data_IF_016955188105
#
_entry.id   IF_016955188105
#
_cell.length_a   1.000
_cell.length_b   1.000
_cell.length_c   1.000
_cell.angle_alpha   90.00
_cell.angle_beta   90.00
_cell.angle_gamma   90.00
#
_symmetry.space_group_name_H-M   'P 1'
#
loop_
_entity.id
_entity.type
_entity.pdbx_description
1 polymer ?
#
# COMPACT_ATOMS: atom_id res chain seq x y z
N UNK A 1 1.65 18.50 -23.45
CA UNK A 1 0.80 17.96 -22.53
C UNK A 1 -0.39 18.67 -22.75
N UNK A 2 -1.55 18.14 -23.12
CA UNK A 2 -2.81 18.99 -23.01
C UNK A 2 -3.41 18.46 -22.35
N UNK A 3 -4.47 19.77 -21.90
CA UNK A 3 -5.43 20.58 -20.48
C UNK A 3 -6.12 18.89 -19.99
N UNK A 4 -6.74 17.71 -20.91
CA UNK A 4 -7.29 17.31 -20.45
C UNK A 4 -6.12 16.12 -20.30
N UNK A 5 -5.06 15.86 -20.04
CA UNK A 5 -4.30 14.77 -19.86
C UNK A 5 -3.86 15.28 -18.40
N UNK A 6 -3.50 16.94 -17.76
CA UNK A 6 -3.85 17.37 -16.82
C UNK A 6 -5.17 17.43 -15.80
N UNK A 7 -6.33 17.23 -16.49
CA UNK A 7 -7.29 16.80 -15.81
C UNK A 7 -7.31 15.48 -15.28
N UNK A 8 -7.20 14.45 -16.00
CA UNK A 8 -6.96 13.22 -15.55
C UNK A 8 -6.09 12.52 -14.83
N UNK A 9 -5.27 12.99 -14.95
CA UNK A 9 -4.00 12.88 -14.03
C UNK A 9 -4.30 13.63 -12.98
N UNK A 10 -5.28 14.59 -12.65
CA UNK A 10 -5.16 15.29 -11.23
C UNK A 10 -6.45 14.47 -10.82
N UNK A 11 -7.10 13.84 -11.48
CA UNK A 11 -8.65 12.71 -11.13
C UNK A 11 -7.90 11.71 -10.59
N UNK A 12 -6.62 11.02 -11.02
CA UNK A 12 -6.50 9.80 -11.41
C UNK A 12 -5.66 9.49 -9.59
N UNK A 13 -4.81 11.05 -9.62
CA UNK A 13 -3.96 11.05 -8.29
C UNK A 13 -5.23 11.22 -7.32
N UNK A 14 -6.26 11.88 -7.06
CA UNK A 14 -7.45 11.69 -6.07
C UNK A 14 -7.94 10.08 -5.50
N UNK A 15 -8.11 9.83 -6.72
CA UNK A 15 -8.67 8.32 -6.55
C UNK A 15 -7.31 7.57 -6.08
N UNK A 16 -5.97 7.23 -6.28
CA UNK A 16 -5.29 6.47 -5.59
C UNK A 16 -4.67 7.54 -4.26
N UNK A 17 -4.76 7.91 -3.62
CA UNK A 17 -4.87 8.95 -2.62
C UNK A 17 -5.68 8.70 -1.74
N UNK A 18 -7.02 8.43 -2.32
CA UNK A 18 -8.14 8.15 -1.36
C UNK A 18 -8.04 6.50 -0.66
N UNK A 19 -7.15 5.54 -1.75
CA UNK A 19 -7.36 4.14 -1.57
C UNK A 19 -6.31 3.96 -0.49
N UNK A 20 -6.90 3.43 1.09
CA UNK A 20 -5.00 3.17 1.63
C UNK A 20 -4.54 1.99 1.56
N UNK A 21 -3.46 2.68 0.50
CA UNK A 21 -2.27 1.58 -0.19
C UNK A 21 -2.13 0.17 1.19
N UNK A 22 -1.61 -1.50 0.58
CA UNK A 22 -1.12 -2.01 0.85
C UNK A 22 -0.12 -1.98 2.63
N UNK A 23 0.82 -0.66 2.05
CA UNK A 23 1.62 -0.75 2.51
C UNK A 23 1.22 0.76 3.88
N UNK A 24 0.10 1.28 4.04
CA UNK A 24 -0.61 1.75 4.88
C UNK A 24 -1.17 1.17 5.40
N UNK A 25 -1.81 0.56 5.44
CA UNK A 25 -2.74 -1.34 6.18
C UNK A 25 -1.75 -1.68 6.92
N UNK A 26 -0.69 -2.18 6.31
CA UNK A 26 0.38 -3.10 6.90
C UNK A 26 0.86 -2.26 8.21
N UNK A 27 1.71 -1.55 7.72
CA UNK A 27 1.78 -0.14 8.82
C UNK A 27 0.72 -0.21 10.09
N UNK A 28 -0.78 0.46 9.73
CA UNK A 28 -1.28 0.28 10.55
C UNK A 28 -1.86 -0.90 11.61
N UNK A 29 -1.42 -2.13 10.51
CA UNK A 29 -1.93 -3.46 11.29
C UNK A 29 -0.72 -3.39 12.62
N UNK A 30 0.62 -3.42 12.19
CA UNK A 30 1.53 -3.66 12.35
C UNK A 30 1.85 -2.46 14.02
N UNK A 31 1.48 -1.28 13.97
CA UNK A 31 1.31 -0.29 15.15
C UNK A 31 0.40 -1.05 16.04
N UNK A 32 -1.28 -1.39 15.49
CA UNK A 32 -2.05 -1.70 16.56
C UNK A 32 -1.99 -3.11 16.94
N UNK A 33 -0.86 -3.88 16.49
CA UNK A 33 -0.67 -5.69 16.86
C UNK A 33 0.40 -5.63 17.87
N UNK A 34 1.74 -4.69 17.48
CA UNK A 34 2.96 -4.71 17.92
C UNK A 34 3.59 -3.05 18.57
N UNK A 35 2.39 -2.05 18.69
CA UNK A 35 2.49 -0.91 19.44
C UNK A 35 3.57 -0.10 18.34
N UNK A 36 3.77 0.86 18.77
CA UNK A 36 4.40 2.06 18.01
C UNK A 36 5.65 2.14 17.42
N UNK A 37 6.54 2.20 18.73
CA UNK A 37 8.44 1.88 18.50
C UNK A 37 8.53 0.07 17.33
N UNK A 38 7.59 -0.48 17.08
CA UNK A 38 7.66 -1.81 16.20
C UNK A 38 7.38 -1.16 14.71
N UNK A 39 6.01 -0.82 14.46
CA UNK A 39 5.40 0.18 13.71
C UNK A 39 6.38 1.00 12.99
N UNK A 40 6.96 1.60 13.81
CA UNK A 40 8.06 2.25 13.13
C UNK A 40 9.19 2.00 12.40
N UNK A 41 9.88 0.98 12.53
CA UNK A 41 10.57 0.08 12.27
C UNK A 41 10.00 0.03 10.63
N UNK A 42 8.83 -0.97 10.88
CA UNK A 42 8.19 -1.49 9.66
C UNK A 42 7.98 -0.57 8.43
N UNK A 43 7.66 0.93 9.29
CA UNK A 43 7.57 2.10 8.28
C UNK A 43 8.40 2.90 7.40
N UNK A 44 10.07 2.41 8.28
CA UNK A 44 11.48 2.68 7.65
C UNK A 44 12.13 1.98 6.98
N UNK A 45 11.19 0.71 6.52
CA UNK A 45 11.81 -0.47 6.21
C UNK A 45 10.89 -0.11 4.48
N UNK A 46 9.47 -0.30 4.63
CA UNK A 46 8.95 0.22 3.37
C UNK A 46 9.34 1.41 2.77
N UNK A 47 10.13 2.72 3.53
CA UNK A 47 10.77 3.45 3.16
C UNK A 47 11.76 3.27 2.60
N UNK A 48 12.87 2.58 2.55
CA UNK A 48 13.99 2.25 2.39
C UNK A 48 13.55 1.04 0.80
N UNK A 49 12.39 0.17 0.84
CA UNK A 49 12.49 -0.52 0.04
C UNK A 49 11.34 0.10 -0.81
N UNK A 50 10.97 1.54 -1.15
CA UNK A 50 10.54 2.11 -2.04
C UNK A 50 11.54 3.36 -3.13
N UNK A 51 12.77 3.96 -1.91
CA UNK A 51 13.90 4.10 -2.54
C UNK A 51 14.56 3.50 -2.95
N UNK A 52 14.94 2.01 -3.07
CA UNK A 52 15.77 1.15 -3.37
C UNK A 52 14.97 0.34 -5.00
N UNK A 53 13.55 0.57 -4.88
CA UNK A 53 12.99 0.56 -6.12
C UNK A 53 12.44 1.40 -7.35
N UNK A 54 12.63 3.16 -6.90
CA UNK A 54 12.71 4.20 -7.46
C UNK A 54 14.83 3.86 -8.04
N UNK A 55 15.49 4.07 -7.16
CA UNK A 55 16.93 3.55 -7.79
C UNK A 55 17.20 2.30 -8.45
N UNK A 56 16.12 1.23 -8.73
CA UNK A 56 16.43 0.15 -9.30
C UNK A 56 15.87 0.70 -11.11
N UNK A 57 14.59 1.68 -11.11
CA UNK A 57 14.14 1.94 -11.91
C UNK A 57 14.89 3.19 -12.78
N UNK A 58 15.24 3.82 -12.19
CA UNK A 58 16.48 4.94 -12.50
C UNK A 58 17.80 4.31 -12.76
N UNK A 59 18.19 3.25 -12.57
CA UNK A 59 18.88 2.67 -13.41
C UNK A 59 18.96 1.81 -14.52
N UNK A 60 17.89 2.29 -14.90
CA UNK A 60 17.65 1.78 -16.27
C UNK A 60 16.57 0.27 -16.36
N UNK A 61 16.31 -0.01 -15.56
CA UNK A 61 14.47 -1.14 -15.80
C UNK A 61 13.80 0.14 -16.70
N UNK A 62 13.54 0.85 -16.35
CA UNK A 62 12.40 1.60 -17.11
C UNK A 62 12.91 1.94 -18.74
N UNK A 63 13.75 2.11 -19.05
CA UNK A 63 14.41 2.18 -20.27
C UNK A 63 14.19 0.90 -21.06
N UNK A 64 14.57 -0.16 -20.56
CA UNK A 64 14.46 -1.38 -20.87
C UNK A 64 12.96 -1.43 -21.40
N UNK A 65 11.84 -1.28 -20.45
CA UNK A 65 10.92 -1.70 -20.61
C UNK A 65 10.11 -0.95 -21.54
N UNK A 66 10.89 0.65 -22.06
CA UNK A 66 10.54 1.05 -22.87
C UNK A 66 10.63 1.16 -24.13
N UNK A 67 11.63 -0.15 -24.54
CA UNK A 67 12.03 -0.63 -25.44
C UNK A 67 11.29 -2.07 -26.52
N UNK A 68 11.03 -2.41 -25.07
CA UNK A 68 10.04 -3.91 -25.57
C UNK A 68 8.41 -3.62 -25.40
N UNK A 69 8.05 -3.24 -26.37
CA UNK A 69 6.17 -3.20 -26.60
C UNK A 69 5.38 -4.80 -25.77
N UNK A 70 6.20 -5.55 -26.05
CA UNK A 70 5.62 -6.97 -25.77
C UNK A 70 5.77 -7.07 -24.19
N UNK A 71 6.94 -6.95 -23.79
CA UNK A 71 7.80 -7.28 -22.33
C UNK A 71 6.56 -6.26 -21.26
N UNK A 72 6.62 -4.70 -21.96
CA UNK A 72 5.46 -3.52 -20.96
C UNK A 72 3.92 -4.73 -21.03
N UNK A 73 3.86 -4.82 -22.39
CA UNK A 73 1.92 -5.45 -22.15
C UNK A 73 1.99 -6.67 -21.33
N UNK A 74 3.10 -7.68 -21.43
CA UNK A 74 3.24 -8.75 -20.59
C UNK A 74 2.59 -8.03 -18.70
N UNK A 75 3.47 -7.32 -18.62
CA UNK A 75 3.58 -7.03 -17.10
C UNK A 75 2.17 -6.18 -16.90
N UNK A 76 2.05 -4.97 -17.72
CA UNK A 76 0.88 -4.21 -17.56
C UNK A 76 -0.40 -5.43 -17.68
N UNK A 77 -1.01 -6.44 -18.38
CA UNK A 77 -1.80 -7.27 -18.24
C UNK A 77 -1.69 -8.12 -17.25
N UNK A 78 -0.65 -8.53 -16.66
CA UNK A 78 -0.78 -9.66 -15.44
C UNK A 78 -0.84 -8.65 -14.02
N UNK A 79 -0.18 -7.45 -14.18
CA UNK A 79 -1.25 -6.48 -13.18
C UNK A 79 -2.12 -6.28 -13.25
N UNK A 80 -3.28 -6.28 -14.42
CA UNK A 80 -4.67 -6.17 -14.09
C UNK A 80 -5.16 -7.34 -13.31
N UNK A 81 -4.41 -8.46 -14.37
CA UNK A 81 -4.88 -10.17 -13.74
C UNK A 81 -5.06 -10.30 -12.27
N UNK A 82 -3.66 -9.92 -11.90
CA UNK A 82 -3.29 -9.36 -10.42
C UNK A 82 -4.40 -9.01 -9.36
N UNK A 83 -4.37 -7.63 -9.39
CA UNK A 83 -5.28 -7.18 -8.92
C UNK A 83 -7.17 -7.31 -9.07
N UNK A 84 -7.14 -7.85 -10.54
CA UNK A 84 -8.80 -8.51 -10.57
C UNK A 84 -9.00 -9.80 -9.13
N UNK A 85 -7.62 -10.37 -9.23
CA UNK A 85 -7.62 -11.51 -8.18
C UNK A 85 -7.85 -10.69 -6.92
N UNK A 86 -6.73 -10.05 -6.77
CA UNK A 86 -7.19 -9.10 -5.19
C UNK A 86 -7.96 -8.43 -4.87
N UNK A 87 -8.75 -7.80 -5.65
CA UNK A 87 -10.79 -7.38 -5.60
C UNK A 87 -11.12 -8.20 -5.10
N UNK A 88 -11.16 -9.82 -5.86
CA UNK A 88 -12.29 -10.65 -5.68
C UNK A 88 -12.12 -11.27 -4.28
N UNK A 89 -10.30 -11.44 -3.46
CA UNK A 89 -10.26 -11.87 -2.58
C UNK A 89 -10.25 -11.05 -1.42
N UNK A 90 -10.68 -9.82 -1.66
CA UNK A 90 -10.75 -8.83 -0.30
C UNK A 90 -12.33 -8.45 -0.75
N UNK A 91 -13.50 -9.23 -1.60
CA UNK A 91 -14.55 -9.08 -1.45
C UNK A 91 -15.08 -10.09 -0.81
N UNK A 92 -14.46 -11.43 -0.74
CA UNK A 92 -14.63 -12.47 -0.64
C UNK A 92 -13.95 -12.58 1.46
N UNK A 93 -13.20 -11.94 2.08
CA UNK A 93 -12.94 -12.16 2.89
C UNK A 93 -13.55 -11.70 3.95
N UNK A 94 -14.19 -12.66 5.28
CA UNK A 94 -14.87 -12.52 5.76
C UNK A 94 -14.62 -11.59 7.30
N UNK A 95 -15.47 -10.66 7.26
CA UNK A 95 -15.05 -9.71 8.30
C UNK A 95 -14.41 -10.65 9.83
N UNK A 96 -13.27 -10.72 10.28
CA UNK A 96 -13.09 -11.31 11.47
C UNK A 96 -13.89 -10.31 12.40
N UNK A 97 -14.55 -11.07 12.67
CA UNK A 97 -15.72 -10.59 14.10
C UNK A 97 -14.71 -9.93 14.92
N UNK A 98 -14.83 -8.49 15.30
CA UNK A 98 -13.89 -7.99 16.59
C UNK A 98 -14.76 -8.63 17.86
N UNK A 99 -14.47 -9.36 18.06
CA UNK A 99 -14.78 -10.36 19.20
C UNK A 99 -15.32 -9.50 20.67
N UNK A 100 -16.17 -9.13 20.87
CA UNK A 100 -17.14 -8.31 21.53
C UNK A 100 -17.43 -9.11 23.24
N UNK A 101 -16.92 -10.53 23.33
CA UNK A 101 -16.75 -11.15 24.28
C UNK A 101 -15.15 -10.68 24.93
N UNK A 102 -14.43 -10.05 24.46
CA UNK A 102 -13.29 -9.49 25.32
C UNK A 102 -14.07 -8.16 26.05
N UNK A 103 -14.86 -8.09 26.93
CA UNK A 103 -15.05 -6.71 27.82
C UNK A 103 -14.30 -5.86 27.56
N UNK A 104 -14.83 -4.53 28.23
CA UNK A 104 -14.41 -3.45 28.04
C UNK A 104 -13.14 -3.58 27.98
N UNK A 105 -12.10 -3.19 27.35
CA UNK A 105 -10.14 -2.96 27.55
C UNK A 105 -10.00 -1.72 27.80
N UNK A 106 -9.62 -1.60 28.89
CA UNK A 106 -9.24 -0.75 29.84
C UNK A 106 -8.72 0.35 28.79
N UNK A 107 -8.95 1.74 28.71
CA UNK A 107 -8.63 2.60 27.43
C UNK A 107 -7.31 3.01 28.06
N UNK A 108 -6.33 2.37 27.65
CA UNK A 108 -4.98 2.52 28.24
C UNK A 108 -4.56 4.07 27.91
N UNK A 109 -3.68 4.77 29.17
CA UNK A 109 -3.73 6.19 28.47
C UNK A 109 -2.97 6.34 27.28
N UNK A 110 -3.09 7.13 26.69
CA UNK A 110 -2.50 7.19 25.22
C UNK A 110 -0.98 6.85 25.18
N UNK A 111 -0.42 7.61 25.66
CA UNK A 111 0.86 8.05 26.14
C UNK A 111 1.95 6.65 26.42
N UNK A 112 1.05 5.47 27.52
CA UNK A 112 1.81 4.02 27.34
C UNK A 112 1.65 3.13 26.13
N UNK A 113 0.64 3.61 25.39
CA UNK A 113 0.40 3.11 24.04
C UNK A 113 1.41 3.28 23.24
N UNK A 114 1.72 4.57 22.98
CA UNK A 114 3.31 5.31 22.45
C UNK A 114 4.72 4.63 23.04
N UNK A 115 5.00 3.66 24.32
CA UNK A 115 6.37 3.90 24.89
C UNK A 115 6.07 2.43 24.89
N UNK A 116 5.09 1.42 24.50
CA UNK A 116 5.41 0.13 24.82
C UNK A 116 5.79 -1.08 24.07
#
# INVERSE_FOLDING_TARGET
MTLETWLAFFVACWVISLSPGAGAIASMSCGLQYGFWRGYWNAIGLQIALAGQIAVVAAGVGALLATSSLAFSLIKWFGVAYLLWLALKQWQAVPSMLDDSAGPRPIGRPLTLVFR
#
